data_IF_997908607962
#
_entry.id   IF_997908607962
#
_cell.length_a   1.000
_cell.length_b   1.000
_cell.length_c   1.000
_cell.angle_alpha   90.00
_cell.angle_beta   90.00
_cell.angle_gamma   90.00
#
_symmetry.space_group_name_H-M   'P 1'
#
loop_
_entity.id
_entity.type
_entity.pdbx_description
1 polymer ?
#
# COMPACT_ATOMS: atom_id res chain seq x y z
N UNK A 1 2.11 2.59 -13.08
CA UNK A 1 2.01 1.44 -11.55
C UNK A 1 0.85 1.88 -10.54
N UNK A 2 0.16 1.16 -10.61
CA UNK A 2 -0.80 1.03 -9.91
C UNK A 2 -0.83 0.22 -8.88
N UNK A 3 -0.46 0.16 -7.61
CA UNK A 3 -0.17 -0.67 -6.02
C UNK A 3 -1.07 -0.23 -5.42
N UNK A 4 -1.98 -1.54 -4.66
CA UNK A 4 -3.08 -1.14 -3.93
C UNK A 4 -3.34 0.16 -2.80
N UNK A 5 -4.02 1.25 -3.36
CA UNK A 5 -3.45 2.29 -2.89
C UNK A 5 -4.25 2.54 -1.23
N UNK A 6 -4.18 1.67 -0.56
CA UNK A 6 -4.79 2.03 0.55
C UNK A 6 -3.88 2.22 1.66
N UNK A 7 -2.70 1.76 1.33
CA UNK A 7 -1.71 1.95 3.08
C UNK A 7 0.07 2.14 2.03
N UNK A 8 1.16 2.51 2.60
CA UNK A 8 2.46 2.49 2.03
C UNK A 8 2.06 0.43 1.71
N UNK A 9 2.74 0.17 0.81
CA UNK A 9 2.24 -1.18 0.21
C UNK A 9 3.92 -1.87 0.00
N UNK A 10 4.09 -2.89 0.59
CA UNK A 10 5.21 -4.06 0.52
C UNK A 10 4.96 -5.35 -0.03
N UNK A 11 6.12 -5.30 -1.25
CA UNK A 11 6.57 -6.67 -1.51
C UNK A 11 7.53 -7.35 -0.88
N UNK A 12 7.29 -8.00 -0.28
CA UNK A 12 8.33 -9.53 0.29
C UNK A 12 8.23 -10.43 -0.74
N UNK A 13 9.66 -10.47 -0.83
CA UNK A 13 10.42 -11.74 -1.73
C UNK A 13 11.15 -12.30 -0.40
N UNK A 14 10.21 -13.43 -0.10
CA UNK A 14 10.78 -14.82 1.28
C UNK A 14 11.18 -16.19 -0.10
N UNK A 15 12.68 -15.84 0.56
CA UNK A 15 13.70 -17.24 0.44
C UNK A 15 13.52 -18.36 0.52
N UNK A 16 12.95 -18.59 1.54
CA UNK A 16 12.71 -20.01 2.02
C UNK A 16 11.86 -20.78 2.03
N UNK A 17 12.35 -21.92 2.38
CA UNK A 17 11.34 -23.14 1.97
C UNK A 17 9.91 -23.06 3.09
N UNK A 18 10.34 -23.03 4.47
CA UNK A 18 9.61 -22.67 5.67
C UNK A 18 8.71 -21.40 6.13
N UNK A 19 7.75 -21.50 6.53
CA UNK A 19 7.05 -20.35 7.32
C UNK A 19 6.55 -20.95 9.14
N UNK A 20 7.18 -20.72 10.05
CA UNK A 20 6.81 -20.74 11.39
C UNK A 20 5.53 -20.77 11.50
N UNK A 21 4.38 -21.71 11.47
CA UNK A 21 2.92 -20.62 11.82
C UNK A 21 2.72 -20.11 12.86
N UNK A 22 3.06 -18.92 13.58
CA UNK A 22 2.36 -18.49 14.44
C UNK A 22 2.12 -16.62 14.36
N UNK A 23 0.73 -16.54 13.41
CA UNK A 23 0.05 -15.19 13.82
C UNK A 23 -0.97 -15.60 14.28
N UNK A 24 -1.82 -15.57 15.37
CA UNK A 24 -2.50 -14.57 16.12
C UNK A 24 -2.73 -13.25 16.10
N UNK A 25 -3.01 -12.58 15.12
CA UNK A 25 -2.67 -11.51 14.87
C UNK A 25 -4.32 -10.62 15.42
N UNK A 26 -4.86 -9.70 16.65
CA UNK A 26 -5.86 -8.94 16.69
C UNK A 26 -6.38 -8.18 14.97
N UNK A 27 -6.00 -8.08 14.18
CA UNK A 27 -6.84 -7.97 12.98
C UNK A 27 -7.54 -8.80 11.92
N UNK A 28 -7.76 -10.17 12.42
CA UNK A 28 -8.84 -11.27 12.09
C UNK A 28 -9.46 -10.52 12.26
N UNK A 29 -10.51 -9.94 11.41
CA UNK A 29 -12.13 -9.31 11.27
C UNK A 29 -12.97 -10.80 11.50
N UNK A 30 -13.44 -11.27 12.66
CA UNK A 30 -14.54 -12.11 12.31
C UNK A 30 -15.23 -11.01 10.97
N UNK A 31 -15.65 -12.08 10.09
CA UNK A 31 -16.28 -11.74 9.22
C UNK A 31 -16.78 -12.96 8.47
N UNK A 32 -17.95 -14.14 8.63
CA UNK A 32 -19.32 -14.03 7.72
C UNK A 32 -18.93 -15.38 6.45
N UNK A 33 -18.42 -16.65 7.63
CA UNK A 33 -18.98 -17.63 6.98
C UNK A 33 -18.50 -18.39 5.75
N UNK A 34 -17.84 -17.82 4.82
CA UNK A 34 -17.12 -18.09 3.75
C UNK A 34 -15.52 -18.11 4.00
N UNK A 35 -15.16 -19.47 3.62
CA UNK A 35 -14.03 -20.34 3.19
C UNK A 35 -13.00 -19.35 2.48
N UNK A 36 -12.63 -17.83 2.93
CA UNK A 36 -11.59 -17.12 2.15
C UNK A 36 -10.45 -18.00 2.68
N UNK A 37 -9.65 -18.83 1.55
CA UNK A 37 -8.60 -19.14 2.50
C UNK A 37 -7.60 -18.25 3.30
N UNK A 38 -7.12 -18.96 4.32
CA UNK A 38 -6.60 -17.39 5.27
C UNK A 38 -4.82 -17.45 4.52
N UNK A 39 -5.11 -16.15 4.28
CA UNK A 39 -3.65 -15.55 3.49
C UNK A 39 -2.54 -16.55 3.47
N UNK A 40 -2.13 -16.66 4.65
CA UNK A 40 -0.53 -17.81 5.65
C UNK A 40 -1.29 -19.46 4.86
N UNK A 41 -2.48 -19.58 4.76
CA UNK A 41 -2.27 -21.35 4.22
C UNK A 41 -2.76 -21.09 2.39
N UNK A 42 -2.34 -19.52 1.54
CA UNK A 42 -2.14 -19.24 0.27
C UNK A 42 -0.29 -19.58 0.16
N UNK A 43 -0.04 -18.46 1.15
CA UNK A 43 1.43 -18.39 1.00
C UNK A 43 2.27 -19.91 1.31
N UNK A 44 1.68 -20.91 2.48
CA UNK A 44 2.29 -22.21 2.17
C UNK A 44 2.00 -23.18 1.00
N UNK A 45 1.41 -22.94 0.26
CA UNK A 45 0.96 -23.71 -1.29
C UNK A 45 1.60 -22.99 -2.24
N UNK A 46 1.88 -21.64 -2.08
CA UNK A 46 2.98 -20.51 -2.86
C UNK A 46 4.43 -21.54 -3.14
N UNK A 47 4.63 -21.58 -4.23
CA UNK A 47 6.34 -22.19 -4.90
C UNK A 47 7.36 -20.64 -4.32
N UNK A 48 8.53 -20.99 -4.07
CA UNK A 48 9.50 -19.48 -4.01
C UNK A 48 9.66 -19.85 -5.24
N UNK A 49 10.66 -18.17 -5.32
CA UNK A 49 10.55 -17.35 -4.72
C UNK A 49 9.03 -16.62 -4.26
N UNK A 50 8.74 -16.72 -3.30
CA UNK A 50 7.11 -16.04 -2.70
C UNK A 50 6.84 -14.74 -2.80
N UNK A 51 6.30 -14.36 -3.79
CA UNK A 51 5.84 -12.55 -3.15
C UNK A 51 4.68 -12.53 -1.78
N UNK A 52 4.79 -12.07 -1.03
CA UNK A 52 3.86 -11.61 0.41
C UNK A 52 3.70 -9.66 -0.11
N UNK A 53 1.94 -9.92 0.36
CA UNK A 53 1.86 -8.45 0.25
C UNK A 53 1.43 -8.12 2.09
N UNK A 54 2.21 -6.53 2.70
CA UNK A 54 1.35 -6.44 3.90
C UNK A 54 1.08 -4.94 3.88
N UNK A 55 0.32 -4.86 5.32
CA UNK A 55 0.66 -3.17 5.18
C UNK A 55 1.02 -3.28 6.66
N UNK A 56 1.48 -4.20 7.18
CA UNK A 56 1.52 -3.98 8.38
C UNK A 56 2.92 -3.20 9.22
N UNK A 57 2.19 -2.39 10.35
CA UNK A 57 3.74 -1.60 10.77
C UNK A 57 5.06 -2.28 10.96
N UNK A 58 6.31 -1.69 11.42
CA UNK A 58 7.27 -2.89 11.28
C UNK A 58 7.67 -3.75 12.41
N UNK A 59 6.99 -3.16 13.58
CA UNK A 59 6.64 -4.23 14.99
C UNK A 59 5.71 -4.84 15.03
N UNK A 60 5.07 -5.05 13.90
CA UNK A 60 3.83 -6.47 13.78
C UNK A 60 4.32 -7.73 12.34
N UNK A 61 5.51 -6.91 12.01
CA UNK A 61 5.92 -7.77 10.91
C UNK A 61 6.27 -9.45 11.57
N UNK A 62 6.42 -10.53 11.04
CA UNK A 62 6.59 -11.60 11.88
C UNK A 62 8.34 -11.82 11.76
N UNK A 63 8.68 -12.08 12.80
CA UNK A 63 10.39 -12.24 13.00
C UNK A 63 11.00 -13.10 12.01
N UNK A 64 10.52 -14.13 11.53
CA UNK A 64 11.33 -14.77 10.61
C UNK A 64 11.17 -13.88 9.69
N UNK A 65 10.60 -12.97 8.80
CA UNK A 65 11.03 -11.98 7.87
C UNK A 65 12.42 -11.09 8.05
N UNK A 66 12.51 -11.06 9.17
CA UNK A 66 14.00 -10.07 9.79
C UNK A 66 15.05 -11.21 9.75
N UNK A 67 14.68 -12.44 10.31
CA UNK A 67 15.95 -13.34 10.91
C UNK A 67 16.03 -14.02 9.43
N UNK A 68 15.49 -14.32 7.92
CA UNK A 68 15.93 -14.50 7.40
C UNK A 68 16.46 -13.53 6.00
N UNK A 69 16.37 -12.48 6.81
CA UNK A 69 17.13 -11.78 5.82
C UNK A 69 15.69 -11.37 4.39
N UNK A 70 14.61 -11.19 4.50
CA UNK A 70 14.02 -11.14 3.51
C UNK A 70 14.32 -9.84 2.93
N UNK A 71 14.22 -9.64 1.19
CA UNK A 71 14.07 -8.57 0.68
C UNK A 71 12.95 -7.95 0.74
N UNK A 72 12.80 -6.45 0.87
CA UNK A 72 11.39 -5.80 1.30
C UNK A 72 11.29 -4.75 0.15
N UNK A 73 10.38 -4.51 -0.65
CA UNK A 73 9.90 -3.49 -1.51
C UNK A 73 9.20 -2.85 -0.25
N UNK A 74 9.23 -1.34 -0.49
CA UNK A 74 8.69 -0.66 0.17
C UNK A 74 7.71 0.84 -0.21
N UNK A 75 6.48 0.97 -0.77
CA UNK A 75 6.19 1.71 -1.30
C UNK A 75 5.34 2.62 -0.75
N UNK A 76 5.87 4.13 -0.60
CA UNK A 76 5.12 4.92 0.25
C UNK A 76 4.42 6.05 -0.94
N UNK A 77 3.13 6.86 -0.51
CA UNK A 77 2.73 7.86 -1.44
C UNK A 77 1.85 9.25 0.14
N UNK A 78 2.08 10.05 -0.77
CA UNK A 78 1.86 10.95 0.00
C UNK A 78 0.48 11.19 0.71
N UNK A 79 0.54 11.81 1.67
CA UNK A 79 -0.45 11.26 2.93
C UNK A 79 -1.76 12.20 2.55
N UNK A 80 -1.80 13.26 2.09
CA UNK A 80 -3.77 13.60 1.13
C UNK A 80 -3.93 12.57 0.14
N UNK A 81 -3.40 12.07 -0.80
CA UNK A 81 -3.73 11.45 -1.67
C UNK A 81 -4.30 9.85 -1.22
N UNK A 82 -3.65 9.72 -0.31
CA UNK A 82 -3.60 8.10 0.77
C UNK A 82 -5.41 8.43 1.48
N UNK A 83 -5.13 10.00 2.40
CA UNK A 83 -6.20 10.16 3.45
C UNK A 83 -7.85 9.74 1.92
N UNK A 84 -7.47 10.83 1.26
CA UNK A 84 -8.82 10.34 -0.07
C UNK A 84 -9.18 9.22 -0.24
N UNK A 85 -8.08 8.66 -0.89
CA UNK A 85 -8.20 6.81 -1.45
C UNK A 85 -8.49 5.84 -0.43
N UNK A 86 -8.26 5.73 0.92
CA UNK A 86 -8.65 5.27 1.66
C UNK A 86 -10.09 5.53 2.00
N UNK A 87 -10.27 6.92 2.35
CA UNK A 87 -12.17 6.96 2.59
C UNK A 87 -13.06 6.43 1.43
N UNK A 88 -12.00 6.66 0.15
CA UNK A 88 -13.11 5.94 -0.84
C UNK A 88 -13.52 3.91 -0.47
N UNK A 89 -12.01 3.46 -0.10
CA UNK A 89 -11.95 2.34 -0.22
C UNK A 89 -13.46 1.83 1.09
N UNK A 90 -13.30 2.80 2.00
CA UNK A 90 -14.57 2.79 3.72
C UNK A 90 -15.42 2.40 2.85
N UNK A 91 -15.69 3.02 2.13
CA UNK A 91 -17.13 3.21 1.05
C UNK A 91 -17.57 1.86 0.64
N UNK A 92 -16.64 1.43 0.04
CA UNK A 92 -16.45 0.24 -0.69
C UNK A 92 -16.45 -1.13 -0.53
N UNK A 93 -15.45 -1.18 0.61
CA UNK A 93 -15.00 -2.38 1.71
C UNK A 93 -16.02 -3.20 2.89
N UNK A 94 -16.94 -3.38 2.42
CA UNK A 94 -17.26 -4.34 3.58
C UNK A 94 -17.38 -4.52 4.97
N UNK A 95 -15.32 -4.86 5.11
CA UNK A 95 -15.09 -4.92 6.26
C UNK A 95 -14.47 -4.47 7.09
N UNK A 96 -14.64 -2.69 6.47
CA UNK A 96 -14.03 -1.46 7.43
C UNK A 96 -15.68 -1.43 8.00
N UNK A 97 -15.54 -0.38 8.93
CA UNK A 97 -16.38 0.54 9.53
C UNK A 97 -16.95 2.01 8.59
N UNK A 98 -18.00 2.16 8.76
CA UNK A 98 -18.55 2.97 7.94
C UNK A 98 -17.28 4.10 7.75
N UNK A 99 -16.88 4.99 7.36
CA UNK A 99 -16.07 6.41 6.82
C UNK A 99 -16.44 7.00 7.45
N UNK A 100 -18.45 7.53 7.20
CA UNK A 100 -18.55 8.66 7.87
C UNK A 100 -18.39 9.90 6.50
N UNK A 101 -18.84 11.27 6.74
CA UNK A 101 -18.57 12.61 6.20
C UNK A 101 -16.93 12.36 5.66
N UNK A 102 -16.31 12.65 4.54
CA UNK A 102 -14.83 13.72 4.52
C UNK A 102 -14.41 14.08 5.52
N UNK A 103 -15.57 14.91 6.12
CA UNK A 103 -14.60 15.64 7.49
C UNK A 103 -14.21 15.05 8.59
N UNK A 104 -15.32 13.98 9.33
CA UNK A 104 -14.95 13.08 10.04
C UNK A 104 -14.20 12.14 9.79
N UNK A 105 -13.58 11.68 8.44
CA UNK A 105 -12.80 10.63 8.09
C UNK A 105 -11.10 11.24 8.22
N UNK A 106 -11.25 12.23 7.73
CA UNK A 106 -9.84 13.35 7.88
C UNK A 106 -9.70 13.43 8.87
N UNK A 107 -10.15 13.78 10.22
CA UNK A 107 -9.64 13.45 11.20
C UNK A 107 -9.16 12.34 11.87
N UNK A 108 -10.19 10.86 11.86
CA UNK A 108 -10.02 9.35 11.86
C UNK A 108 -7.95 9.96 11.15
N UNK A 109 -8.36 9.63 10.60
CA UNK A 109 -6.92 9.75 9.34
C UNK A 109 -5.25 9.99 10.31
N UNK A 110 -5.91 11.64 10.38
CA UNK A 110 -4.28 12.48 11.08
C UNK A 110 -4.43 11.88 12.55
N UNK A 111 -5.73 11.54 13.33
CA UNK A 111 -4.96 11.04 14.67
C UNK A 111 -4.54 9.37 14.71
N UNK A 112 -4.61 8.91 13.18
CA UNK A 112 -4.41 7.62 13.75
C UNK A 112 -5.42 6.33 13.98
N UNK A 113 -6.55 7.23 13.79
CA UNK A 113 -7.74 6.01 14.35
C UNK A 113 -8.09 5.57 13.11
N UNK A 114 -7.49 4.85 12.11
CA UNK A 114 -7.77 3.86 11.09
C UNK A 114 -7.02 2.71 11.15
N UNK A 115 -7.57 1.59 10.25
CA UNK A 115 -6.57 0.39 10.49
C UNK A 115 -5.32 0.79 9.49
N UNK A 116 -4.21 -0.41 10.28
CA UNK A 116 -2.92 -0.34 10.21
C UNK A 116 -2.03 1.02 10.87
N UNK A 117 -3.49 2.04 11.53
CA UNK A 117 -2.64 3.17 12.09
C UNK A 117 -2.38 4.38 12.03
N UNK A 118 -1.26 5.30 12.20
CA UNK A 118 -0.94 6.59 12.27
C UNK A 118 -0.40 6.61 11.03
N UNK A 119 -0.25 6.55 9.57
CA UNK A 119 0.22 7.02 8.52
C UNK A 119 1.82 7.62 8.61
N UNK A 120 1.62 8.62 9.66
CA UNK A 120 3.36 9.20 9.93
C UNK A 120 4.03 8.20 10.68
N UNK A 121 3.54 7.72 11.59
CA UNK A 121 4.60 6.54 12.18
C UNK A 121 4.57 5.18 11.24
N UNK A 122 3.90 5.23 10.58
CA UNK A 122 4.16 3.70 9.51
C UNK A 122 5.01 4.11 8.55
N UNK A 123 5.28 5.27 7.62
CA UNK A 123 6.20 5.92 6.90
C UNK A 123 7.32 6.38 7.69
N UNK A 124 7.77 6.69 8.61
CA UNK A 124 8.79 7.30 9.77
C UNK A 124 9.42 5.78 9.94
N UNK A 125 8.58 4.75 10.22
CA UNK A 125 9.52 3.95 11.06
C UNK A 125 10.04 2.89 10.25
N UNK A 126 9.13 2.53 8.92
CA UNK A 126 10.10 2.12 7.10
C UNK A 126 11.46 2.72 7.05
N UNK A 127 11.05 4.12 7.10
CA UNK A 127 12.06 4.78 6.31
C UNK A 127 13.26 4.56 7.12
N UNK A 128 13.78 4.81 8.49
CA UNK A 128 14.23 4.59 9.18
C UNK A 128 14.69 3.11 9.00
N UNK A 129 13.87 1.64 9.09
CA UNK A 129 14.11 0.55 9.17
C UNK A 129 15.20 0.34 7.45
N UNK A 130 15.48 0.98 6.70
CA UNK A 130 15.98 0.92 5.31
C UNK A 130 17.38 0.79 5.94
N UNK A 131 17.68 1.36 6.82
CA UNK A 131 19.57 1.45 7.15
C UNK A 131 19.50 0.36 7.86
N UNK A 132 18.74 -0.80 8.28
CA UNK A 132 19.45 -1.72 9.09
C UNK A 132 19.11 -3.18 8.29
N UNK A 133 18.21 -3.06 7.37
CA UNK A 133 17.08 -4.21 6.55
C UNK A 133 17.14 -4.27 5.18
N UNK A 134 17.68 -5.33 4.04
CA UNK A 134 17.33 -4.85 2.58
C UNK A 134 16.24 -4.24 2.41
N UNK A 135 15.64 -2.87 2.16
CA UNK A 135 14.42 -2.55 2.72
C UNK A 135 14.67 -1.16 0.98
N UNK A 136 13.66 -1.51 -0.08
CA UNK A 136 14.10 -0.63 -1.48
C UNK A 136 12.65 0.16 -0.82
N UNK A 137 13.15 1.76 -0.76
CA UNK A 137 12.08 2.14 -0.38
C UNK A 137 11.94 3.55 -1.77
N UNK A 138 10.73 3.53 -2.14
CA UNK A 138 9.99 4.20 -3.48
C UNK A 138 8.61 5.48 -2.64
N UNK A 139 8.39 5.89 -4.07
CA UNK A 139 7.50 6.97 -3.49
C UNK A 139 6.38 6.47 -5.20
N UNK A 140 5.15 6.62 -4.64
CA UNK A 140 4.02 6.51 -5.76
C UNK A 140 3.99 7.15 -6.64
N UNK A 141 4.93 8.92 -6.47
CA UNK A 141 5.11 9.72 -7.20
C UNK A 141 6.08 9.65 -8.36
N UNK A 142 7.09 9.32 -7.75
CA UNK A 142 8.24 9.17 -8.95
C UNK A 142 7.97 7.55 -9.70
N UNK A 143 7.07 6.73 -8.87
CA UNK A 143 6.41 5.57 -9.90
C UNK A 143 5.54 5.89 -10.86
N UNK A 144 4.50 7.12 -10.83
CA UNK A 144 3.72 8.01 -11.35
C UNK A 144 4.33 9.11 -12.73
N UNK A 145 5.64 9.54 -12.35
CA UNK A 145 6.18 10.34 -12.71
C UNK A 145 7.28 9.87 -14.33
N UNK A 146 8.27 9.12 -13.37
CA UNK A 146 9.31 8.12 -14.30
C UNK A 146 8.77 6.54 -14.06
N UNK A 147 8.05 5.73 -14.47
CA UNK A 147 7.86 4.50 -13.97
C UNK A 147 8.98 3.48 -15.07
N UNK A 148 9.85 3.97 -15.90
CA UNK A 148 10.92 3.27 -16.20
C UNK A 148 12.09 3.22 -15.39
N UNK A 149 11.96 4.17 -15.02
CA UNK A 149 13.02 4.07 -13.92
C UNK A 149 13.52 3.97 -12.44
N UNK A 150 11.91 3.59 -11.90
CA UNK A 150 11.19 2.87 -10.82
C UNK A 150 11.19 1.52 -10.93
N UNK A 151 10.78 0.40 -11.96
CA UNK A 151 10.97 -0.09 -12.28
C UNK A 151 12.58 -1.16 -12.76
N UNK A 152 13.21 -0.44 -12.83
CA UNK A 152 14.64 -0.54 -13.29
C UNK A 152 15.65 -0.31 -11.41
N UNK A 153 14.68 -0.11 -10.95
CA UNK A 153 15.25 0.62 -9.16
C UNK A 153 14.61 -1.28 -9.02
N UNK A 154 13.63 -1.27 -8.75
CA UNK A 154 12.94 -2.60 -8.42
C UNK A 154 13.67 -4.14 -8.92
N UNK A 155 14.02 -3.65 -10.42
CA UNK A 155 14.83 -4.85 -11.14
C UNK A 155 16.28 -5.33 -10.19
N UNK A 156 16.83 -3.86 -10.50
CA UNK A 156 18.25 -4.42 -9.80
C UNK A 156 18.09 -4.33 -8.22
N UNK A 157 17.38 -4.13 -7.32
CA UNK A 157 17.52 -4.82 -6.47
C UNK A 157 16.98 -5.76 -5.94
N UNK A 158 16.01 -6.62 -7.17
CA UNK A 158 15.66 -8.41 -7.35
C UNK A 158 16.58 -8.79 -8.07
N UNK A 159 18.16 -8.10 -7.96
CA UNK A 159 18.81 -8.59 -9.06
C UNK A 159 18.83 -9.31 -10.24
N UNK A 160 17.77 -8.92 -11.16
CA UNK A 160 17.35 -9.11 -12.50
C UNK A 160 17.42 -8.43 -13.89
N UNK A 161 17.83 -8.94 -14.42
CA UNK A 161 18.13 -8.44 -15.82
C UNK A 161 16.81 -8.41 -16.51
N UNK A 162 16.33 -7.08 -17.44
CA UNK A 162 15.25 -7.27 -18.13
C UNK A 162 16.13 -6.23 -19.08
N UNK A 163 15.59 -6.64 -20.30
CA UNK A 163 15.44 -5.92 -21.65
C UNK A 163 14.90 -4.62 -21.76
N UNK A 164 15.16 -3.66 -22.51
CA UNK A 164 14.40 -2.73 -22.71
C UNK A 164 13.13 -2.81 -23.29
N UNK A 165 12.95 -4.09 -23.92
CA UNK A 165 11.79 -5.03 -24.55
C UNK A 165 10.75 -5.37 -23.40
N UNK A 166 11.27 -6.47 -22.63
CA UNK A 166 10.57 -6.51 -21.48
C UNK A 166 10.36 -5.28 -20.24
N UNK A 167 11.04 -4.63 -20.59
CA UNK A 167 10.57 -2.99 -19.56
C UNK A 167 9.56 -2.45 -20.02
N UNK A 168 9.97 -2.35 -21.42
CA UNK A 168 8.39 -1.33 -22.02
C UNK A 168 6.91 -2.52 -21.83
N UNK A 169 7.09 -3.85 -22.49
CA UNK A 169 5.88 -4.67 -21.68
C UNK A 169 5.44 -4.57 -20.31
N UNK A 170 6.45 -4.40 -19.35
CA UNK A 170 6.25 -4.25 -17.84
C UNK A 170 5.27 -2.79 -17.65
N UNK A 171 6.09 -1.65 -17.83
CA UNK A 171 5.15 -0.73 -18.00
C UNK A 171 3.89 -0.03 -18.58
N UNK A 172 3.74 -0.99 -20.27
CA UNK A 172 2.22 -1.37 -20.58
C UNK A 172 1.20 -1.77 -19.78
N UNK A 173 1.89 -3.11 -19.18
CA UNK A 173 0.58 -3.97 -18.49
C UNK A 173 0.44 -3.55 -17.43
N UNK A 174 1.57 -2.89 -16.37
CA UNK A 174 1.19 -2.30 -15.07
C UNK A 174 0.99 -0.91 -14.84
N UNK A 175 0.55 0.10 -16.46
CA UNK A 175 0.08 0.94 -16.54
C UNK A 175 -1.44 0.78 -15.35
N UNK A 176 -1.96 2.23 -15.49
CA UNK A 176 -3.38 2.59 -14.71
C UNK A 176 -4.30 1.52 -15.36
N UNK A 177 -4.38 2.58 -16.69
CA UNK A 177 -5.50 1.90 -17.87
C UNK A 177 -5.72 0.35 -18.46
N UNK A 178 -4.47 -0.05 -18.32
CA UNK A 178 -4.45 -1.72 -18.77
C UNK A 178 -4.83 -2.13 -17.11
N UNK A 179 -4.52 -1.97 -15.91
CA UNK A 179 -5.01 -3.12 -14.71
C UNK A 179 -6.16 -2.72 -14.61
N UNK A 180 -6.86 -1.59 -14.86
CA UNK A 180 -7.97 -1.42 -14.40
C UNK A 180 -9.50 -2.39 -14.84
N UNK A 181 -8.94 -2.51 -16.48
CA UNK A 181 -9.60 -3.38 -17.23
C UNK A 181 -9.27 -5.18 -16.73
N UNK A 182 -8.60 -5.07 -16.17
CA UNK A 182 -8.06 -6.81 -15.69
C UNK A 182 -8.74 -7.47 -14.66
N UNK A 183 -9.13 -7.84 -14.88
CA UNK A 183 -10.56 -8.90 -13.64
C UNK A 183 -9.44 -9.65 -12.93
N UNK A 184 -8.08 -9.63 -13.13
CA UNK A 184 -7.33 -10.71 -11.84
C UNK A 184 -6.61 -9.39 -11.41
N UNK A 185 -6.39 -7.84 -11.35
CA UNK A 185 -6.11 -7.34 -10.43
C UNK A 185 -6.53 -5.94 -9.93
N UNK A 186 -7.89 -5.69 -10.74
CA UNK A 186 -8.93 -4.45 -10.22
C UNK A 186 -9.99 -5.07 -8.98
N UNK A 187 -9.64 -6.26 -8.54
CA UNK A 187 -10.95 -7.00 -7.30
C UNK A 187 -11.99 -6.95 -7.73
N UNK A 188 -12.90 -6.86 -8.94
CA UNK A 188 -13.76 -7.26 -9.29
C UNK A 188 -14.24 -8.62 -9.06
N UNK A 189 -13.23 -9.57 -9.27
CA UNK A 189 -13.24 -10.83 -9.15
C UNK A 189 -13.95 -11.29 -7.28
N UNK A 190 -13.46 -10.21 -6.61
CA UNK A 190 -14.30 -10.26 -5.13
C UNK A 190 -15.67 -10.43 -4.98
N UNK A 191 -16.65 -10.82 -4.45
CA UNK A 191 -18.07 -10.72 -4.50
C UNK A 191 -18.57 -9.31 -3.58
N UNK A 192 -19.56 -8.75 -4.27
CA UNK A 192 -19.92 -7.29 -3.90
C UNK A 192 -20.49 -7.77 -2.03
N UNK A 193 -20.55 -8.37 -1.36
CA UNK A 193 -20.78 -8.29 -0.25
C UNK A 193 -19.43 -7.90 0.41
N UNK A 194 -17.94 -8.12 -0.05
CA UNK A 194 -16.72 -7.76 0.26
C UNK A 194 -16.41 -6.05 0.03
N UNK A 195 -16.43 -6.64 -1.68
CA UNK A 195 -16.15 -5.05 -1.94
C UNK A 195 -17.22 -4.71 -2.84
N UNK A 196 -18.09 -3.33 -2.86
CA UNK A 196 -19.10 -3.15 -3.32
C UNK A 196 -18.62 -2.02 -4.21
N UNK A 197 -18.18 -2.27 -6.12
CA UNK A 197 -18.09 -1.89 -6.62
C UNK A 197 -19.38 -0.56 -7.12
N UNK A 198 -20.31 -0.46 -6.75
CA UNK A 198 -21.64 0.66 -6.51
C UNK A 198 -20.90 1.86 -6.27
N UNK A 199 -19.97 1.68 -4.98
CA UNK A 199 -19.88 2.64 -4.14
C UNK A 199 -18.31 3.65 -4.50
N UNK A 200 -17.83 2.95 -5.03
CA UNK A 200 -16.64 3.29 -5.32
C UNK A 200 -15.44 1.97 -5.90
N UNK A 201 -15.24 2.26 -7.03
CA UNK A 201 -14.10 1.42 -7.83
C UNK A 201 -12.55 1.37 -7.34
N UNK A 202 -12.29 -0.06 -7.16
CA UNK A 202 -10.75 -0.39 -6.66
C UNK A 202 -9.52 0.33 -7.65
N UNK A 203 -9.56 0.46 -8.29
CA UNK A 203 -8.94 0.76 -9.48
C UNK A 203 -9.85 2.47 -9.55
N UNK A 204 -9.59 3.36 -8.80
CA UNK A 204 -10.57 4.61 -8.53
C UNK A 204 -10.38 5.78 -9.96
N UNK A 205 -8.61 6.25 -9.45
CA UNK A 205 -8.20 7.40 -10.19
C UNK A 205 -6.77 7.78 -10.46
N UNK A 206 -5.81 6.49 -10.15
CA UNK A 206 -4.28 6.55 -10.32
C UNK A 206 -3.68 7.72 -10.55
N UNK A 207 -4.00 8.41 -9.64
CA UNK A 207 -3.02 10.17 -10.21
C UNK A 207 -2.62 10.36 -8.84
N UNK A 208 -1.24 11.71 -9.14
CA UNK A 208 -1.29 12.18 -7.92
C UNK A 208 -2.09 13.71 -8.07
N UNK A 209 -2.17 13.92 -7.23
CA UNK A 209 -3.05 15.22 -6.73
C UNK A 209 -4.47 15.32 -6.69
N UNK A 210 -5.07 13.69 -6.90
CA UNK A 210 -6.30 14.27 -6.45
C UNK A 210 -6.81 14.72 -5.51
N UNK A 211 -6.26 14.52 -4.05
CA UNK A 211 -7.03 15.37 -3.03
C UNK A 211 -7.23 16.74 -2.93
N UNK A 212 -6.74 17.28 -3.95
CA UNK A 212 -7.23 18.87 -4.09
C UNK A 212 -8.86 18.97 -4.76
N UNK A 213 -9.33 18.31 -4.97
CA UNK A 213 -11.03 18.05 -5.16
C UNK A 213 -11.55 17.74 -3.86
N UNK A 214 -10.72 17.27 -2.71
CA UNK A 214 -11.69 16.79 -1.67
C UNK A 214 -11.27 18.18 -0.36
N UNK A 215 -10.18 18.07 -0.04
CA UNK A 215 -9.63 19.08 0.95
C UNK A 215 -10.50 20.54 1.00
N UNK A 216 -10.94 21.18 1.43
CA UNK A 216 -11.51 22.46 1.98
C UNK A 216 -9.65 23.00 2.37
N UNK A 217 -10.11 24.37 1.87
CA UNK A 217 -8.54 25.42 2.50
C UNK A 217 -8.44 25.13 3.61
N UNK A 218 -9.24 25.21 4.66
CA UNK A 218 -8.98 25.27 6.27
C UNK A 218 -8.87 23.50 6.29
N UNK A 219 -9.18 22.17 5.77
CA UNK A 219 -8.92 21.03 5.89
C UNK A 219 -7.10 21.44 5.51
N UNK A 220 -7.13 21.77 4.32
CA UNK A 220 -5.58 21.88 3.91
C UNK A 220 -4.69 22.46 4.82
N UNK A 221 -5.17 23.68 5.25
CA UNK A 221 -4.33 24.32 6.21
C UNK A 221 -3.84 23.94 7.76
N UNK A 222 -4.99 23.34 8.18
CA UNK A 222 -4.88 22.08 9.40
C UNK A 222 -4.15 21.11 8.96
N UNK A 223 -4.42 20.07 8.35
CA UNK A 223 -3.11 19.07 7.95
C UNK A 223 -1.94 19.26 7.36
N UNK A 224 -1.70 20.78 7.03
CA UNK A 224 -0.34 20.76 6.45
C UNK A 224 0.35 21.39 7.83
N UNK A 225 -0.02 21.80 8.61
CA UNK A 225 0.71 22.28 10.08
C UNK A 225 0.71 21.04 10.76
N UNK A 226 -0.04 20.06 10.42
CA UNK A 226 0.36 18.59 11.36
C UNK A 226 1.41 18.27 10.99
N UNK A 227 1.17 17.70 9.49
CA UNK A 227 2.39 17.46 8.39
C UNK A 227 3.58 17.73 9.10
N UNK A 228 4.14 19.16 8.83
CA UNK A 228 5.01 19.70 9.05
C UNK A 228 5.56 19.52 10.14
N UNK A 229 4.80 19.59 11.15
CA UNK A 229 5.14 18.58 12.74
C UNK A 229 5.91 17.40 12.64
N UNK A 230 4.97 16.55 12.41
CA UNK A 230 5.04 15.34 12.18
C UNK A 230 6.22 14.56 11.47
N UNK A 231 6.53 15.47 10.33
CA UNK A 231 7.80 14.77 9.39
C UNK A 231 9.28 15.68 9.51
N UNK A 232 9.07 17.14 10.43
CA UNK A 232 10.35 17.53 10.12
C UNK A 232 11.74 17.41 10.62
N UNK A 233 11.86 16.08 11.37
CA UNK A 233 12.90 15.68 12.09
C UNK A 233 13.29 14.28 11.20
N UNK A 234 12.59 14.29 9.86
CA UNK A 234 13.05 12.89 9.14
C UNK A 234 13.60 13.64 7.49
N UNK A 235 14.60 12.92 6.78
CA UNK A 235 14.08 13.47 5.29
C UNK A 235 13.80 12.81 4.59
N UNK A 236 12.58 12.45 4.97
CA UNK A 236 11.18 12.24 3.94
C UNK A 236 10.53 12.91 3.12
N UNK A 237 10.31 13.47 1.70
CA UNK A 237 10.00 14.27 1.12
C UNK A 237 9.11 13.56 0.34
N UNK A 238 7.73 14.08 0.72
CA UNK A 238 6.99 13.45 -0.40
C UNK A 238 6.17 14.76 -1.56
N UNK A 239 6.19 14.78 -2.50
CA UNK A 239 5.60 15.27 -3.37
C UNK A 239 3.91 15.49 -3.30
N UNK A 240 2.90 16.65 -3.25
CA UNK A 240 1.37 16.16 -3.38
C UNK A 240 0.66 16.49 -4.53
N UNK A 241 1.84 16.25 -6.05
CA UNK A 241 1.16 16.30 -7.14
C UNK A 241 2.64 15.91 -7.94
N UNK A 242 2.63 15.76 -9.07
CA UNK A 242 3.05 15.55 -10.30
C UNK A 242 3.08 16.33 -11.32
#
# INVERSE_FOLDING_TARGET
>A
MCYDLFSPEYLLVNKTSYIPALMESPFQCMCLGMKMGRGIEQLEKNPSPRLVKTHLPIDLIPKSFWENNCKMIYLARNAKDVAVSYYHFDLMNNLQPLPGSWEEYLEKFITGNVAFGSWFNHVKSWWKKKEEHPILFLHYEDMKENPKQEIKKIARFLEKNLSDEMLDKIIHHTSFEMMKDNPLVNYTHLPSMLMDPSKSSFMRKGIAGDWKNYFTVAQNEKFDAIYKKEISETELQFRMEI
#
